data_IF_960140968639
#
_entry.id   IF_960140968639
#
_cell.length_a   1.000
_cell.length_b   1.000
_cell.length_c   1.000
_cell.angle_alpha   90.00
_cell.angle_beta   90.00
_cell.angle_gamma   90.00
#
_symmetry.space_group_name_H-M   'P 1'
#
loop_
_entity.id
_entity.type
_entity.pdbx_description
1 polymer ?
#
# COMPACT_ATOMS: atom_id res chain seq x y z
N UNK A 1 48.51 -32.21 -35.54
CA UNK A 1 49.47 -31.82 -34.49
C UNK A 1 48.70 -31.45 -33.32
N UNK A 2 48.83 -32.42 -31.99
CA UNK A 2 47.85 -32.27 -31.00
C UNK A 2 48.17 -30.93 -30.39
N UNK A 3 47.61 -30.36 -29.51
CA UNK A 3 47.76 -29.33 -28.70
C UNK A 3 49.12 -29.53 -27.55
N UNK A 4 48.97 -30.82 -27.18
CA UNK A 4 50.15 -31.25 -26.23
C UNK A 4 51.66 -31.93 -27.46
N UNK A 5 51.38 -31.38 -28.41
CA UNK A 5 52.54 -32.15 -29.17
C UNK A 5 53.35 -30.44 -29.44
N UNK A 6 52.39 -29.77 -29.56
CA UNK A 6 52.89 -27.83 -29.96
C UNK A 6 53.19 -27.39 -28.43
N UNK A 7 52.71 -27.45 -27.80
CA UNK A 7 52.99 -27.67 -26.10
C UNK A 7 54.49 -27.96 -25.99
N UNK A 8 54.74 -29.24 -26.24
CA UNK A 8 56.27 -29.83 -25.85
C UNK A 8 57.30 -28.89 -27.00
N UNK A 9 56.50 -29.18 -27.79
CA UNK A 9 58.07 -28.18 -28.97
C UNK A 9 58.29 -26.83 -28.42
N UNK A 10 56.95 -26.11 -27.98
CA UNK A 10 57.60 -24.76 -27.36
C UNK A 10 58.53 -25.11 -26.16
N UNK A 11 58.66 -25.79 -25.57
CA UNK A 11 59.44 -26.50 -24.56
C UNK A 11 60.41 -26.49 -24.59
N UNK A 12 60.70 -27.10 -25.76
CA UNK A 12 61.93 -28.13 -26.51
C UNK A 12 62.56 -26.68 -27.15
N UNK A 13 62.14 -25.93 -27.41
CA UNK A 13 62.23 -24.46 -28.33
C UNK A 13 62.71 -23.61 -27.62
N UNK A 14 62.67 -23.60 -26.48
CA UNK A 14 63.19 -23.39 -25.07
C UNK A 14 64.29 -23.71 -24.20
N UNK A 15 64.69 -24.85 -25.05
CA UNK A 15 65.52 -25.95 -23.97
C UNK A 15 65.22 -26.16 -22.41
N UNK A 16 64.07 -26.34 -22.31
CA UNK A 16 63.80 -26.48 -21.25
C UNK A 16 62.69 -27.96 -21.31
N UNK A 17 63.33 -28.99 -20.34
CA UNK A 17 62.17 -30.07 -19.87
C UNK A 17 60.59 -30.19 -19.88
N UNK A 18 59.70 -30.56 -20.49
CA UNK A 18 58.37 -30.47 -20.35
C UNK A 18 58.13 -30.35 -18.88
N UNK A 19 57.23 -29.56 -18.56
CA UNK A 19 56.40 -28.86 -17.62
C UNK A 19 57.45 -28.62 -16.17
N UNK A 20 58.32 -27.57 -17.09
CA UNK A 20 59.56 -26.65 -16.50
C UNK A 20 58.62 -25.47 -15.40
N UNK A 21 59.03 -25.29 -14.72
CA UNK A 21 58.56 -24.67 -13.55
C UNK A 21 58.01 -22.88 -14.30
N UNK A 22 57.01 -22.44 -14.04
CA UNK A 22 56.93 -20.70 -14.79
C UNK A 22 57.63 -19.99 -15.08
N UNK A 23 58.31 -19.76 -13.45
CA UNK A 23 59.64 -18.51 -12.84
C UNK A 23 60.70 -19.21 -13.90
N UNK A 24 61.16 -20.95 -14.59
CA UNK A 24 62.34 -21.39 -15.08
C UNK A 24 61.96 -20.91 -16.41
N UNK A 25 60.98 -20.86 -16.98
CA UNK A 25 60.28 -20.44 -18.42
C UNK A 25 60.49 -19.13 -18.44
N UNK A 26 60.29 -17.70 -17.36
CA UNK A 26 60.41 -16.56 -17.59
C UNK A 26 62.25 -16.80 -17.30
N UNK A 27 62.90 -17.50 -16.79
CA UNK A 27 64.34 -17.28 -16.87
C UNK A 27 65.30 -17.34 -18.07
N UNK A 28 64.83 -18.73 -18.40
CA UNK A 28 64.84 -19.29 -19.80
C UNK A 28 64.83 -18.10 -20.90
N UNK A 29 63.44 -17.80 -20.87
CA UNK A 29 62.90 -17.00 -22.19
C UNK A 29 63.73 -15.25 -21.88
N UNK A 30 63.98 -14.99 -20.99
CA UNK A 30 65.27 -13.61 -20.43
C UNK A 30 66.42 -13.93 -20.84
N UNK A 31 67.05 -15.53 -20.68
CA UNK A 31 68.57 -15.48 -20.68
C UNK A 31 68.48 -15.59 -22.56
N UNK A 32 67.71 -16.21 -23.61
CA UNK A 32 67.10 -16.77 -24.79
C UNK A 32 67.57 -14.96 -25.72
N UNK A 33 66.58 -14.16 -25.16
CA UNK A 33 66.40 -13.00 -25.33
C UNK A 33 67.37 -12.00 -25.33
N UNK A 34 68.20 -12.35 -24.25
CA UNK A 34 69.59 -11.17 -24.06
C UNK A 34 70.60 -12.18 -24.92
N UNK A 35 70.30 -12.77 -25.26
CA UNK A 35 71.95 -13.76 -26.04
C UNK A 35 71.69 -13.56 -28.05
N UNK A 36 69.77 -13.12 -27.72
CA UNK A 36 69.58 -12.81 -29.25
C UNK A 36 70.32 -11.58 -29.78
N UNK A 37 69.74 -11.16 -29.26
CA UNK A 37 70.03 -9.33 -28.96
C UNK A 37 71.55 -9.46 -29.46
N UNK A 38 72.64 -10.03 -28.13
CA UNK A 38 73.68 -10.06 -27.93
C UNK A 38 74.65 -10.50 -29.92
N UNK A 39 73.98 -11.65 -30.41
CA UNK A 39 74.22 -11.93 -31.40
C UNK A 39 73.93 -10.78 -32.62
N UNK A 40 72.54 -10.29 -32.77
CA UNK A 40 72.02 -9.32 -33.77
C UNK A 40 73.11 -8.52 -34.03
N UNK A 41 73.79 -7.60 -32.93
CA UNK A 41 74.53 -6.85 -32.85
C UNK A 41 76.15 -7.16 -33.35
N UNK A 42 76.59 -8.04 -33.39
CA UNK A 42 77.67 -8.90 -33.31
C UNK A 42 77.76 -8.77 -34.79
N UNK A 43 76.94 -9.77 -35.47
CA UNK A 43 76.57 -9.77 -36.69
C UNK A 43 75.69 -9.22 -37.95
N UNK A 44 75.88 -8.01 -38.54
CA UNK A 44 75.38 -6.90 -39.19
C UNK A 44 74.26 -8.06 -41.09
N UNK A 45 75.27 -9.02 -40.93
CA UNK A 45 74.84 -9.96 -42.31
C UNK A 45 73.82 -11.17 -41.80
N UNK A 46 73.35 -11.36 -40.70
CA UNK A 46 72.37 -11.98 -40.07
C UNK A 46 71.47 -11.93 -39.64
N UNK A 47 70.67 -10.81 -39.74
CA UNK A 47 69.67 -10.01 -39.19
C UNK A 47 68.33 -10.50 -39.41
N UNK A 48 68.19 -11.55 -40.54
CA UNK A 48 66.99 -12.24 -40.64
C UNK A 48 66.43 -13.49 -40.00
N UNK A 49 67.48 -14.02 -40.35
CA UNK A 49 67.37 -15.52 -39.02
C UNK A 49 67.70 -14.98 -37.61
N UNK A 50 68.34 -13.79 -37.20
CA UNK A 50 67.91 -13.52 -35.50
C UNK A 50 66.67 -13.07 -35.14
N UNK A 51 65.59 -12.23 -36.12
CA UNK A 51 64.34 -12.29 -36.24
C UNK A 51 63.61 -13.16 -36.03
N UNK A 52 64.07 -13.99 -37.00
CA UNK A 52 63.01 -15.44 -36.87
C UNK A 52 63.19 -16.05 -36.23
N UNK A 53 64.34 -16.04 -35.22
CA UNK A 53 64.72 -17.32 -34.46
C UNK A 53 63.88 -16.53 -32.99
N UNK A 54 63.78 -15.43 -32.83
CA UNK A 54 62.87 -14.32 -31.88
C UNK A 54 61.68 -14.60 -31.70
N UNK A 55 60.97 -14.14 -32.95
CA UNK A 55 59.72 -14.74 -32.96
C UNK A 55 59.35 -15.88 -32.98
N UNK A 56 59.87 -17.40 -33.20
CA UNK A 56 60.03 -18.48 -32.51
C UNK A 56 59.72 -18.61 -30.65
N UNK A 57 61.11 -18.03 -30.52
CA UNK A 57 61.15 -18.14 -28.95
C UNK A 57 59.90 -16.81 -28.18
N UNK A 58 59.39 -16.12 -28.62
CA UNK A 58 58.21 -15.57 -28.35
C UNK A 58 57.28 -16.24 -28.08
N UNK A 59 56.42 -16.98 -29.66
CA UNK A 59 55.73 -17.89 -29.84
C UNK A 59 55.55 -19.12 -28.90
N UNK A 60 56.86 -19.67 -28.97
CA UNK A 60 56.62 -20.79 -27.71
C UNK A 60 56.34 -20.67 -26.78
N UNK A 61 57.09 -19.44 -25.60
CA UNK A 61 56.60 -18.76 -24.72
C UNK A 61 55.37 -18.15 -24.37
N UNK A 62 54.75 -17.55 -25.49
CA UNK A 62 53.22 -17.09 -25.66
C UNK A 62 52.68 -18.47 -24.85
N UNK A 63 52.84 -19.28 -25.78
CA UNK A 63 52.23 -20.41 -26.11
C UNK A 63 52.06 -21.49 -24.61
N UNK A 64 53.31 -21.81 -23.77
CA UNK A 64 53.25 -22.02 -22.69
C UNK A 64 52.84 -21.53 -21.44
N UNK A 65 52.90 -19.59 -21.59
CA UNK A 65 51.87 -19.01 -20.48
C UNK A 65 50.55 -19.25 -20.84
N UNK A 66 50.21 -19.22 -22.06
CA UNK A 66 48.33 -19.27 -22.56
C UNK A 66 47.99 -20.69 -22.23
N UNK A 67 48.79 -21.83 -21.98
CA UNK A 67 48.26 -22.89 -21.65
C UNK A 67 48.72 -23.13 -19.84
N UNK A 68 49.42 -22.29 -19.30
CA UNK A 68 49.45 -22.65 -17.49
C UNK A 68 48.31 -21.54 -17.64
N UNK A 69 48.12 -20.77 -17.87
CA UNK A 69 47.21 -19.54 -17.30
C UNK A 69 45.37 -20.44 -17.48
N UNK A 70 45.46 -20.79 -18.75
CA UNK A 70 44.13 -21.66 -19.30
C UNK A 70 43.99 -23.14 -17.82
N UNK A 71 45.07 -23.61 -17.81
CA UNK A 71 45.25 -24.75 -16.70
C UNK A 71 44.70 -24.11 -15.02
N UNK A 72 45.23 -22.88 -15.26
CA UNK A 72 45.06 -22.28 -13.50
C UNK A 72 43.58 -21.76 -13.50
N UNK A 73 43.06 -21.14 -14.74
CA UNK A 73 41.64 -21.03 -14.85
C UNK A 73 40.86 -21.95 -14.57
N UNK A 74 41.07 -22.93 -15.24
CA UNK A 74 40.50 -24.07 -15.39
C UNK A 74 40.43 -24.68 -13.68
N UNK A 75 41.32 -25.00 -13.15
CA UNK A 75 41.50 -25.39 -12.08
C UNK A 75 40.72 -24.56 -10.81
N UNK A 76 40.76 -23.25 -11.23
CA UNK A 76 39.93 -22.44 -10.26
C UNK A 76 38.33 -22.31 -10.61
N UNK A 77 38.23 -22.32 -11.73
CA UNK A 77 36.74 -22.84 -12.08
C UNK A 77 36.23 -23.91 -11.63
N UNK A 78 36.90 -24.75 -11.58
CA UNK A 78 36.52 -25.90 -10.94
C UNK A 78 36.15 -26.34 -9.35
N UNK A 79 37.35 -26.07 -8.90
CA UNK A 79 37.32 -25.56 -7.35
C UNK A 79 35.63 -24.76 -7.24
N UNK A 80 36.13 -23.52 -7.53
CA UNK A 80 34.47 -22.76 -6.62
C UNK A 80 33.59 -23.25 -7.60
N UNK A 81 33.43 -23.45 -9.14
CA UNK A 81 32.04 -23.95 -9.72
C UNK A 81 31.87 -25.69 -9.92
N UNK A 82 32.48 -25.91 -9.68
CA UNK A 82 32.27 -27.38 -10.22
C UNK A 82 31.80 -28.40 -9.59
N UNK A 83 30.79 -28.01 -8.63
CA UNK A 83 29.83 -28.36 -7.47
C UNK A 83 28.44 -28.01 -8.94
N UNK A 84 28.42 -27.12 -9.77
CA UNK A 84 27.76 -26.82 -10.50
C UNK A 84 27.64 -27.71 -12.30
N UNK A 85 28.61 -28.44 -12.11
CA UNK A 85 29.25 -29.80 -13.21
C UNK A 85 28.67 -28.88 -14.74
N UNK A 86 27.54 -29.41 -14.95
CA UNK A 86 27.60 -28.72 -16.45
C UNK A 86 26.78 -27.27 -16.73
N UNK A 87 26.76 -26.66 -15.06
CA UNK A 87 26.36 -25.49 -15.05
C UNK A 87 27.43 -24.39 -14.67
N UNK A 88 28.58 -25.25 -14.77
CA UNK A 88 29.64 -24.12 -14.38
C UNK A 88 30.16 -23.03 -14.73
N UNK A 89 29.79 -23.34 -16.34
CA UNK A 89 30.12 -22.07 -17.35
C UNK A 89 28.71 -20.92 -16.57
N UNK A 90 27.43 -21.08 -16.90
CA UNK A 90 26.61 -20.66 -16.64
C UNK A 90 27.13 -19.93 -15.18
N UNK A 91 26.34 -20.16 -14.09
CA UNK A 91 27.13 -20.25 -12.81
C UNK A 91 28.42 -19.17 -12.67
N UNK A 92 29.43 -19.13 -13.16
CA UNK A 92 31.03 -18.32 -13.30
C UNK A 92 30.11 -17.07 -14.09
N UNK A 93 28.92 -16.81 -15.44
CA UNK A 93 28.83 -15.97 -15.69
C UNK A 93 27.66 -14.82 -14.82
N UNK A 94 27.02 -15.51 -14.15
CA UNK A 94 25.90 -15.38 -12.99
C UNK A 94 26.43 -14.57 -12.10
N UNK A 95 27.32 -15.39 -11.34
CA UNK A 95 28.26 -14.66 -10.41
C UNK A 95 29.28 -13.53 -11.09
N UNK A 96 29.78 -13.11 -12.21
CA UNK A 96 29.91 -11.84 -12.96
C UNK A 96 28.82 -11.05 -12.38
N UNK A 97 27.92 -11.26 -13.19
CA UNK A 97 27.06 -9.95 -13.44
C UNK A 97 26.11 -9.76 -12.00
N UNK A 98 25.69 -10.77 -11.29
CA UNK A 98 25.43 -10.01 -9.81
C UNK A 98 26.56 -9.13 -9.08
N UNK A 99 27.79 -9.86 -9.61
CA UNK A 99 28.90 -8.76 -8.58
C UNK A 99 29.07 -7.24 -9.20
N UNK A 100 28.60 -6.96 -10.56
CA UNK A 100 28.82 -5.98 -11.07
C UNK A 100 27.25 -5.05 -11.07
N UNK A 101 26.54 -6.00 -10.88
CA UNK A 101 25.30 -5.42 -11.81
C UNK A 101 24.13 -5.40 -10.33
N UNK A 102 24.65 -6.51 -8.93
CA UNK A 102 23.33 -6.32 -8.34
C UNK A 102 22.40 -5.76 -7.88
N UNK A 103 22.94 -4.05 -7.76
CA UNK A 103 22.50 -3.00 -7.40
C UNK A 103 21.60 -2.15 -8.64
N UNK A 104 22.03 -2.47 -9.63
CA UNK A 104 21.56 -1.58 -10.72
C UNK A 104 19.89 -2.42 -10.98
N UNK A 105 20.54 -3.94 -10.90
CA UNK A 105 19.45 -5.27 -11.13
C UNK A 105 18.59 -4.45 -9.91
N UNK A 106 18.47 -4.54 -8.55
CA UNK A 106 17.39 -4.31 -7.56
C UNK A 106 16.81 -3.25 -7.94
N UNK A 107 17.43 -1.90 -8.12
CA UNK A 107 16.79 -0.81 -8.50
C UNK A 107 16.03 -0.85 -9.86
N UNK A 108 16.05 -1.46 -10.89
CA UNK A 108 15.28 -1.81 -11.93
C UNK A 108 14.28 -2.29 -11.22
N UNK A 109 14.01 -3.18 -10.93
CA UNK A 109 12.92 -4.04 -9.97
C UNK A 109 12.16 -3.24 -9.37
N UNK A 110 12.81 -2.19 -8.31
CA UNK A 110 12.26 -0.93 -7.40
C UNK A 110 11.30 -0.92 -8.55
N UNK A 111 11.88 0.17 -9.60
CA UNK A 111 11.70 1.12 -9.91
C UNK A 111 10.26 0.47 -10.89
N UNK A 112 10.50 -0.44 -11.39
CA UNK A 112 9.32 -1.33 -11.72
C UNK A 112 7.87 -1.58 -10.91
N UNK A 113 8.51 -1.91 -9.58
CA UNK A 113 7.14 -2.12 -8.78
C UNK A 113 6.55 -0.90 -8.40
N UNK A 114 7.78 -0.19 -8.02
CA UNK A 114 7.17 1.72 -8.36
C UNK A 114 6.13 2.00 -9.24
N UNK A 115 6.16 1.72 -10.28
CA UNK A 115 5.20 1.91 -11.20
C UNK A 115 4.48 1.75 -11.54
N UNK A 116 4.14 0.03 -11.33
CA UNK A 116 3.18 -0.70 -11.04
C UNK A 116 2.03 -0.14 -10.04
N UNK A 117 2.80 -0.49 -8.94
CA UNK A 117 2.40 0.49 -7.59
C UNK A 117 1.35 1.62 -8.28
N UNK A 118 1.99 2.34 -8.92
CA UNK A 118 1.63 3.99 -8.98
C UNK A 118 0.69 3.67 -10.08
N UNK A 119 0.53 2.93 -10.93
CA UNK A 119 -0.26 2.70 -11.79
C UNK A 119 -1.74 2.30 -11.52
N UNK A 120 -1.81 0.86 -10.61
CA UNK A 120 -2.65 0.72 -10.26
C UNK A 120 -3.64 1.45 -9.02
N UNK A 121 -2.69 2.26 -8.14
CA UNK A 121 -3.37 2.99 -6.95
C UNK A 121 -3.79 4.34 -7.82
N UNK A 122 -3.31 4.78 -8.99
CA UNK A 122 -3.99 5.67 -9.55
C UNK A 122 -5.49 5.51 -10.45
N UNK A 123 -5.27 3.75 -11.03
CA UNK A 123 -6.15 3.63 -11.83
C UNK A 123 -7.86 3.20 -10.38
N UNK A 124 -7.49 2.73 -9.18
CA UNK A 124 -8.17 2.55 -8.06
C UNK A 124 -8.71 4.29 -7.53
N UNK A 125 -8.03 4.86 -8.06
CA UNK A 125 -8.14 6.43 -7.42
C UNK A 125 -9.23 6.93 -8.44
N UNK A 126 -8.91 6.72 -9.42
CA UNK A 126 -9.82 7.64 -10.35
C UNK A 126 -11.31 6.61 -10.73
N UNK A 127 -11.25 5.21 -10.37
CA UNK A 127 -12.46 4.15 -10.42
C UNK A 127 -13.05 5.21 -9.24
N UNK A 128 -12.67 5.30 -8.32
CA UNK A 128 -13.03 5.42 -6.81
C UNK A 128 -13.95 6.63 -7.17
N UNK A 129 -12.96 7.57 -7.54
CA UNK A 129 -13.80 9.03 -7.68
C UNK A 129 -14.88 9.02 -8.95
N UNK A 130 -14.27 8.37 -9.73
CA UNK A 130 -15.99 8.18 -10.99
C UNK A 130 -16.69 7.61 -10.50
N UNK A 131 -17.09 6.21 -9.16
CA UNK A 131 -17.37 5.94 -8.82
C UNK A 131 -18.41 7.58 -7.35
N UNK A 132 -17.24 7.69 -6.66
CA UNK A 132 -17.95 8.63 -5.99
C UNK A 132 -19.06 10.36 -6.48
N UNK A 133 -18.26 10.56 -8.14
CA UNK A 133 -19.21 11.34 -8.95
C UNK A 133 -20.35 10.88 -9.53
N UNK A 134 -20.25 9.75 -10.13
CA UNK A 134 -21.71 9.11 -10.03
C UNK A 134 -23.11 8.70 -9.23
N UNK A 135 -22.34 8.96 -7.66
CA UNK A 135 -23.35 8.67 -7.15
C UNK A 135 -24.52 9.52 -6.96
N UNK A 136 -25.87 9.20 -6.95
CA UNK A 136 -26.77 10.22 -6.26
C UNK A 136 -26.36 11.22 -5.51
N UNK A 137 -26.69 12.56 -5.28
CA UNK A 137 -26.37 13.61 -4.31
C UNK A 137 -27.10 12.71 -2.74
N UNK A 138 -26.82 13.45 -1.70
CA UNK A 138 -27.11 12.43 -0.07
C UNK A 138 -28.07 13.80 -0.53
N UNK A 139 -29.84 12.67 -0.48
CA UNK A 139 -30.53 13.63 0.37
C UNK A 139 -30.69 13.60 2.49
N UNK A 140 -30.34 13.01 2.94
CA UNK A 140 -30.17 13.40 4.22
C UNK A 140 -29.28 12.14 4.63
N UNK A 141 -28.36 12.74 5.47
CA UNK A 141 -27.00 12.63 6.03
C UNK A 141 -27.78 12.11 7.78
N UNK A 142 -27.25 10.93 7.88
CA UNK A 142 -28.07 11.01 9.68
C UNK A 142 -26.70 10.10 10.12
N UNK A 143 -26.45 10.30 11.70
CA UNK A 143 -25.45 10.25 12.82
C UNK A 143 -26.31 9.45 13.90
N UNK A 144 -26.19 7.94 13.93
CA UNK A 144 -26.69 7.30 15.44
C UNK A 144 -25.67 7.12 16.24
N UNK A 145 -25.92 8.11 17.54
CA UNK A 145 -25.01 8.31 18.56
C UNK A 145 -25.63 7.77 19.85
N UNK A 146 -25.08 7.08 20.62
CA UNK A 146 -25.77 6.34 21.72
C UNK A 146 -25.40 4.57 21.47
N UNK A 147 -26.29 4.00 22.72
CA UNK A 147 -26.19 2.52 22.76
C UNK A 147 -26.89 1.87 21.69
N UNK A 148 -26.53 2.24 20.56
CA UNK A 148 -26.57 1.48 19.28
C UNK A 148 -25.94 0.72 18.67
N UNK A 149 -26.69 -0.51 18.11
CA UNK A 149 -25.69 -1.62 17.77
C UNK A 149 -26.11 -2.60 16.77
N UNK A 150 -25.48 -2.83 15.48
CA UNK A 150 -25.63 -3.50 14.32
C UNK A 150 -26.81 -4.19 15.22
N UNK A 151 -27.32 -5.31 14.30
CA UNK A 151 -27.78 -6.71 14.86
C UNK A 151 -27.36 -7.63 13.65
N UNK A 152 -27.00 -8.77 14.37
CA UNK A 152 -26.40 -9.69 13.74
C UNK A 152 -26.64 -10.31 12.53
N UNK A 153 -27.99 -10.06 12.01
CA UNK A 153 -28.66 -10.46 11.16
C UNK A 153 -28.75 -9.65 10.02
N UNK A 154 -27.84 -8.23 10.12
CA UNK A 154 -27.81 -7.22 9.50
C UNK A 154 -27.12 -7.31 7.96
N UNK A 155 -27.93 -6.96 6.92
CA UNK A 155 -26.80 -7.18 5.80
C UNK A 155 -25.46 -6.54 5.80
N UNK A 156 -24.70 -7.06 5.10
CA UNK A 156 -22.96 -6.95 5.15
C UNK A 156 -22.85 -5.29 4.69
N UNK A 157 -23.56 -4.99 3.98
CA UNK A 157 -23.36 -3.81 2.92
C UNK A 157 -24.16 -2.56 3.19
N UNK A 158 -24.22 -1.54 3.89
CA UNK A 158 -24.93 -0.25 4.37
C UNK A 158 -26.66 -0.54 4.81
N UNK A 159 -26.66 -1.31 5.83
CA UNK A 159 -27.51 -1.97 6.50
C UNK A 159 -28.71 -0.78 6.59
N UNK A 160 -28.16 0.29 7.43
CA UNK A 160 -28.75 1.49 7.68
C UNK A 160 -29.71 2.00 6.44
N UNK A 161 -29.00 2.36 5.62
CA UNK A 161 -29.06 2.94 4.44
C UNK A 161 -30.14 2.72 3.48
N UNK A 162 -30.01 0.94 3.34
CA UNK A 162 -30.96 0.49 2.62
C UNK A 162 -32.30 0.29 3.71
N UNK A 163 -32.37 0.05 4.50
CA UNK A 163 -33.82 0.05 5.27
C UNK A 163 -33.88 1.66 5.39
N UNK A 164 -33.46 2.95 5.41
CA UNK A 164 -33.88 3.75 5.32
C UNK A 164 -34.20 4.73 3.70
N UNK A 165 -33.69 3.55 2.84
CA UNK A 165 -34.05 3.62 1.56
C UNK A 165 -35.20 3.12 0.78
N UNK A 166 -35.73 1.96 2.22
CA UNK A 166 -37.09 1.16 2.13
C UNK A 166 -38.32 1.84 2.10
N UNK A 167 -38.06 3.00 3.63
CA UNK A 167 -38.75 3.86 4.48
C UNK A 167 -38.75 4.86 3.55
N UNK A 168 -37.73 5.52 2.99
CA UNK A 168 -38.00 6.47 1.47
C UNK A 168 -37.45 6.18 0.24
N UNK A 169 -38.60 5.46 -0.59
CA UNK A 169 -38.35 5.43 -1.78
C UNK A 169 -37.98 6.19 -2.58
N UNK A 170 -38.40 7.57 -2.76
CA UNK A 170 -38.33 8.16 -3.30
C UNK A 170 -37.19 9.20 -3.12
N UNK A 171 -36.33 8.55 -1.92
CA UNK A 171 -35.10 9.19 -2.06
C UNK A 171 -34.15 8.07 -2.67
N UNK A 172 -32.86 8.93 -2.91
CA UNK A 172 -32.00 8.58 -3.99
C UNK A 172 -30.57 8.05 -3.08
N UNK A 173 -30.31 8.44 -2.00
CA UNK A 173 -29.21 7.97 -1.03
C UNK A 173 -29.19 8.90 -0.12
N UNK A 174 -29.14 7.49 1.13
CA UNK A 174 -28.27 8.46 2.57
C UNK A 174 -26.82 7.95 3.06
N UNK A 175 -26.60 8.53 3.82
CA UNK A 175 -25.14 8.11 4.28
C UNK A 175 -25.49 8.42 6.01
N UNK A 176 -25.25 7.04 6.57
CA UNK A 176 -25.58 6.75 7.97
C UNK A 176 -23.85 6.76 8.40
N UNK A 177 -23.78 7.26 9.51
CA UNK A 177 -22.52 6.99 10.72
C UNK A 177 -23.41 6.32 11.83
N UNK A 178 -22.36 5.95 12.52
CA UNK A 178 -22.52 4.81 14.34
C UNK A 178 -22.16 5.26 14.71
N UNK A 179 -22.44 5.98 15.62
CA UNK A 179 -21.50 6.41 16.78
C UNK A 179 -21.84 5.53 18.18
N UNK A 180 -21.16 4.51 18.45
CA UNK A 180 -21.58 3.84 19.58
C UNK A 180 -21.05 4.83 21.22
N UNK A 181 -21.76 4.98 21.70
CA UNK A 181 -21.71 5.32 23.34
C UNK A 181 -22.33 4.26 24.35
N UNK A 182 -21.37 4.22 25.18
CA UNK A 182 -22.32 2.52 26.10
C UNK A 182 -22.94 3.53 27.16
N UNK A 183 -24.22 3.07 27.66
CA UNK A 183 -25.17 3.27 28.90
C UNK A 183 -24.38 3.63 30.15
N UNK A 184 -23.16 2.34 30.26
CA UNK A 184 -22.77 1.90 31.30
C UNK A 184 -21.24 2.59 31.58
N UNK A 185 -21.15 4.08 32.42
CA UNK A 185 -20.53 5.01 33.22
C UNK A 185 -18.87 4.52 33.10
N UNK A 186 -18.60 3.23 33.38
CA UNK A 186 -17.32 3.35 33.74
C UNK A 186 -16.45 2.72 33.13
N UNK A 187 -16.83 2.07 31.30
CA UNK A 187 -16.54 2.42 30.22
C UNK A 187 -16.34 3.35 29.25
N UNK A 188 -17.78 4.46 29.27
CA UNK A 188 -18.22 5.81 28.95
C UNK A 188 -17.44 6.69 28.73
N UNK A 189 -16.03 6.79 29.08
CA UNK A 189 -14.93 8.20 29.11
C UNK A 189 -14.20 7.75 27.60
N UNK A 190 -13.90 6.71 27.80
CA UNK A 190 -13.12 6.56 26.23
C UNK A 190 -13.85 6.72 25.03
N UNK A 191 -15.05 6.15 25.21
CA UNK A 191 -16.21 6.35 23.73
C UNK A 191 -16.79 8.05 23.75
N UNK A 192 -16.39 8.41 24.37
CA UNK A 192 -17.19 9.72 24.90
C UNK A 192 -16.07 10.86 24.45
N UNK A 193 -14.85 10.63 24.32
CA UNK A 193 -14.08 11.18 23.12
C UNK A 193 -14.11 11.28 21.74
N UNK A 194 -14.13 10.00 21.44
CA UNK A 194 -14.48 9.79 20.13
C UNK A 194 -15.93 10.03 19.99
N UNK A 195 -16.73 10.43 20.68
CA UNK A 195 -17.95 10.79 20.42
C UNK A 195 -17.79 12.74 20.41
N UNK A 196 -17.36 13.33 21.00
CA UNK A 196 -16.73 14.65 20.85
C UNK A 196 -15.99 15.23 19.81
N UNK A 197 -15.43 14.41 19.32
CA UNK A 197 -14.22 14.57 18.12
C UNK A 197 -15.35 14.04 16.66
N UNK A 198 -16.29 13.28 17.07
CA UNK A 198 -16.79 13.36 15.71
C UNK A 198 -18.46 14.27 15.69
N UNK A 199 -18.21 14.87 16.67
CA UNK A 199 -19.49 15.74 17.53
C UNK A 199 -18.74 16.91 16.43
N UNK A 200 -17.56 17.85 16.61
CA UNK A 200 -17.18 18.64 16.18
C UNK A 200 -16.82 18.85 14.66
N UNK A 201 -16.30 17.66 14.10
CA UNK A 201 -16.01 17.25 12.80
C UNK A 201 -16.91 16.51 11.72
N UNK A 202 -17.61 15.78 12.02
CA UNK A 202 -19.01 15.04 11.18
C UNK A 202 -20.46 16.69 11.19
N UNK A 203 -20.83 17.09 10.01
CA UNK A 203 -22.43 17.60 10.06
C UNK A 203 -23.10 16.74 9.33
N UNK A 204 -23.64 15.92 10.08
CA UNK A 204 -24.83 15.37 9.39
C UNK A 204 -26.14 16.33 9.44
N UNK A 205 -27.06 16.09 8.66
CA UNK A 205 -28.23 16.85 8.86
C UNK A 205 -28.92 16.71 9.88
N UNK A 206 -29.19 15.18 10.75
CA UNK A 206 -29.89 14.51 11.58
C UNK A 206 -28.94 14.10 12.58
N UNK A 207 -28.89 13.88 14.06
CA UNK A 207 -28.53 13.62 15.31
C UNK A 207 -29.78 12.36 15.35
N UNK A 208 -29.78 11.06 15.62
CA UNK A 208 -30.47 9.85 16.10
C UNK A 208 -29.84 9.56 17.44
N UNK A 209 -30.40 9.69 18.41
CA UNK A 209 -30.23 9.60 19.77
C UNK A 209 -30.73 8.71 20.61
N UNK A 210 -29.90 7.94 21.80
CA UNK A 210 -30.46 7.60 23.06
C UNK A 210 -30.66 8.77 23.92
N UNK A 211 -31.23 8.98 25.10
CA UNK A 211 -31.41 9.82 25.83
C UNK A 211 -30.40 10.38 26.27
N UNK A 212 -29.53 9.84 27.21
CA UNK A 212 -28.60 10.05 27.50
C UNK A 212 -27.58 11.25 26.69
N UNK A 213 -26.90 10.40 25.14
CA UNK A 213 -27.10 11.29 24.12
C UNK A 213 -27.51 12.88 24.26
N UNK A 214 -29.01 12.77 23.67
CA UNK A 214 -29.69 13.66 23.54
C UNK A 214 -29.75 14.57 24.41
N UNK A 215 -29.64 14.54 26.12
CA UNK A 215 -29.30 15.46 26.84
C UNK A 215 -27.76 15.87 26.62
N UNK A 216 -26.86 15.40 26.52
CA UNK A 216 -25.10 15.28 26.67
C UNK A 216 -25.53 16.35 25.17
N UNK A 217 -25.95 16.24 23.91
CA UNK A 217 -25.49 16.64 22.68
C UNK A 217 -26.63 17.96 22.66
N UNK A 218 -27.72 18.16 23.16
CA UNK A 218 -28.46 19.64 23.11
C UNK A 218 -28.17 20.65 23.86
N UNK A 219 -27.89 20.12 25.02
CA UNK A 219 -27.23 21.23 26.16
C UNK A 219 -25.64 21.80 25.62
N UNK A 220 -25.11 21.55 24.51
CA UNK A 220 -24.38 22.24 23.39
C UNK A 220 -25.22 22.96 22.34
N UNK A 221 -25.63 23.24 22.09
CA UNK A 221 -26.31 23.86 21.73
C UNK A 221 -26.48 23.44 19.89
N UNK A 222 -26.19 22.65 19.49
CA UNK A 222 -25.87 21.89 17.93
C UNK A 222 -26.71 21.72 17.20
N UNK A 223 -28.50 21.60 17.98
CA UNK A 223 -29.35 21.09 17.30
C UNK A 223 -30.19 22.20 17.39
N UNK A 224 -30.25 22.26 15.99
CA UNK A 224 -32.04 22.78 15.75
C UNK A 224 -32.84 23.50 16.68
N UNK A 225 -33.31 24.62 17.06
CA UNK A 225 -34.66 25.04 17.89
C UNK A 225 -36.27 24.05 17.10
N UNK A 226 -37.37 23.75 17.34
CA UNK A 226 -37.53 23.02 16.67
C UNK A 226 -39.44 23.08 17.12
N UNK A 227 -39.24 24.32 18.37
CA UNK A 227 -40.90 24.82 18.73
C UNK A 227 -41.66 25.67 17.53
N UNK A 228 -41.20 26.15 16.58
CA UNK A 228 -41.48 26.48 15.81
C UNK A 228 -42.77 25.30 14.47
N UNK A 229 -41.77 24.41 14.49
CA UNK A 229 -42.06 23.07 13.56
C UNK A 229 -43.30 22.22 14.27
N UNK A 230 -42.48 22.64 15.40
CA UNK A 230 -43.52 21.55 16.74
C UNK A 230 -45.12 21.74 16.77
N UNK A 231 -44.99 23.00 16.81
CA UNK A 231 -46.29 24.11 16.51
C UNK A 231 -47.02 24.38 15.53
N UNK A 232 -46.27 24.67 14.20
CA UNK A 232 -46.96 24.28 13.05
C UNK A 232 -47.13 23.13 12.37
N UNK A 233 -45.45 23.22 11.13
CA UNK A 233 -46.41 21.75 10.57
C UNK A 233 -46.35 20.57 10.93
N UNK A 234 -45.42 19.99 12.02
CA UNK A 234 -45.55 19.03 13.03
C UNK A 234 -46.81 18.76 13.96
N UNK A 235 -47.38 19.68 14.23
CA UNK A 235 -48.53 20.19 15.07
C UNK A 235 -49.68 18.58 14.92
N UNK A 236 -50.11 18.29 13.93
CA UNK A 236 -50.95 17.76 13.52
C UNK A 236 -50.70 16.28 13.75
N UNK A 237 -49.40 15.62 14.17
CA UNK A 237 -48.76 14.42 14.20
C UNK A 237 -48.03 14.45 15.43
N UNK A 238 -48.27 15.53 16.26
CA UNK A 238 -47.82 15.14 17.82
C UNK A 238 -48.44 15.16 18.33
N UNK A 239 -47.92 14.18 19.17
CA UNK A 239 -48.99 13.25 20.53
C UNK A 239 -48.05 13.94 22.14
N UNK A 240 -48.67 13.70 23.08
CA UNK A 240 -48.06 13.83 24.07
C UNK A 240 -47.11 12.97 24.01
N UNK A 241 -45.91 14.05 25.43
CA UNK A 241 -44.78 13.11 25.25
C UNK A 241 -43.46 12.37 24.21
N UNK A 242 -43.75 13.32 22.96
CA UNK A 242 -42.87 13.33 21.68
C UNK A 242 -41.89 14.14 21.85
N UNK A 243 -42.42 15.56 22.18
CA UNK A 243 -41.01 16.59 22.02
C UNK A 243 -40.32 16.47 23.37
N UNK A 244 -39.11 16.30 22.93
CA UNK A 244 -38.10 16.52 23.99
C UNK A 244 -37.70 17.92 24.20
N UNK A 245 -37.62 18.47 25.25
CA UNK A 245 -37.33 19.84 25.34
C UNK A 245 -35.79 19.73 26.37
N UNK A 246 -35.15 20.77 26.20
CA UNK A 246 -33.75 20.79 27.20
C UNK A 246 -33.80 22.45 27.26
N UNK A 247 -32.58 22.92 27.80
CA UNK A 247 -31.81 24.07 28.46
C UNK A 247 -30.93 24.16 27.12
N UNK A 248 -30.52 24.94 26.61
CA UNK A 248 -28.76 25.26 26.44
C UNK A 248 -28.11 25.65 27.10
N UNK A 249 -26.85 25.54 27.12
CA UNK A 249 -25.32 26.35 27.74
C UNK A 249 -25.74 28.03 27.19
N UNK A 250 -26.08 28.06 26.30
CA UNK A 250 -25.72 29.49 25.61
C UNK A 250 -27.65 30.20 25.91
N UNK A 251 -28.76 29.14 26.15
CA UNK A 251 -30.26 29.95 26.42
C UNK A 251 -31.06 28.99 27.63
N UNK A 252 -30.78 29.60 28.45
CA UNK A 252 -31.56 29.16 29.69
C UNK A 252 -33.04 28.87 29.55
N UNK A 253 -33.77 29.39 28.48
CA UNK A 253 -35.15 28.65 28.65
C UNK A 253 -35.51 27.50 27.70
N UNK A 254 -36.46 26.84 28.29
CA UNK A 254 -36.52 25.45 28.21
C UNK A 254 -37.45 25.16 26.05
N UNK A 255 -36.65 24.77 25.33
CA UNK A 255 -37.32 24.94 23.75
C UNK A 255 -36.82 23.13 23.61
N UNK A 256 -37.87 22.83 22.39
CA UNK A 256 -37.61 21.33 21.52
C UNK A 256 -36.48 21.44 20.90
N UNK A 257 -35.66 20.43 20.75
CA UNK A 257 -34.45 20.48 20.61
C UNK A 257 -34.62 18.45 19.88
N UNK A 258 -35.58 18.23 20.17
CA UNK A 258 -35.58 17.06 20.22
C UNK A 258 -37.48 16.22 19.59
N UNK A 259 -37.06 14.96 18.55
CA UNK A 259 -38.91 14.33 18.44
C UNK A 259 -38.40 13.22 19.32
N UNK A 260 -38.87 12.18 19.99
CA UNK A 260 -39.07 10.60 20.37
C UNK A 260 -39.88 9.97 19.18
N UNK A 261 -39.23 9.51 18.76
CA UNK A 261 -39.80 8.27 16.92
C UNK A 261 -39.55 6.98 17.70
N UNK A 262 -39.20 6.58 18.64
CA UNK A 262 -38.94 5.65 19.46
C UNK A 262 -40.71 4.71 19.17
N UNK A 263 -41.87 5.06 19.48
CA UNK A 263 -42.57 4.03 18.99
C UNK A 263 -43.51 4.13 17.74
N UNK A 264 -42.25 4.91 16.59
CA UNK A 264 -42.74 4.64 15.41
C UNK A 264 -42.77 3.39 14.86
N UNK A 265 -43.34 2.82 13.86
CA UNK A 265 -43.46 2.06 13.19
C UNK A 265 -42.43 1.39 11.85
N UNK A 266 -42.07 2.50 11.88
CA UNK A 266 -40.57 2.58 10.83
C UNK A 266 -39.13 2.18 11.72
N UNK A 267 -39.17 2.70 13.44
CA UNK A 267 -37.80 2.02 14.13
C UNK A 267 -37.86 0.79 13.77
N UNK A 268 -38.69 -0.08 13.79
CA UNK A 268 -38.33 -1.55 13.77
C UNK A 268 -37.87 -2.31 12.42
N UNK A 269 -38.24 -1.15 11.28
CA UNK A 269 -37.09 -1.54 10.11
C UNK A 269 -35.69 -1.32 9.96
N UNK A 270 -35.37 -0.44 10.77
CA UNK A 270 -33.89 0.30 10.82
C UNK A 270 -33.20 -0.91 11.90
N UNK A 271 -32.00 -1.65 10.97
CA UNK A 271 -31.37 -3.09 11.85
C UNK A 271 -30.35 -2.68 13.17
N UNK A 272 -30.66 -2.19 13.94
CA UNK A 272 -30.22 -1.58 15.48
C UNK A 272 -31.08 -2.45 16.59
N UNK A 273 -30.21 -2.58 17.44
CA UNK A 273 -30.63 -2.95 18.98
C UNK A 273 -30.66 -1.43 19.61
N UNK A 274 -31.38 -0.97 20.09
CA UNK A 274 -31.93 -0.20 20.47
C UNK A 274 -32.85 0.37 21.81
N UNK A 275 -32.64 1.07 22.68
CA UNK A 275 -33.98 1.24 23.54
C UNK A 275 -34.69 2.66 23.47
N UNK A 276 -34.19 3.78 22.68
CA UNK A 276 -34.75 4.85 21.94
C UNK A 276 -34.06 5.60 20.94
N UNK A 277 -34.78 6.06 20.49
CA UNK A 277 -34.85 7.13 18.83
C UNK A 277 -35.08 8.18 19.26
N UNK A 278 -34.40 9.42 19.67
CA UNK A 278 -34.80 10.91 19.96
C UNK A 278 -34.06 11.50 18.63
N UNK A 279 -34.59 11.66 17.82
CA UNK A 279 -34.23 12.71 16.59
C UNK A 279 -34.01 14.01 16.41
N UNK A 280 -32.79 14.97 16.20
CA UNK A 280 -32.87 16.66 16.31
C UNK A 280 -32.01 16.94 14.95
N UNK A 281 -32.44 17.96 14.44
CA UNK A 281 -31.83 18.73 13.17
C UNK A 281 -30.56 19.37 13.73
N UNK A 282 -29.51 19.16 13.21
CA UNK A 282 -28.11 19.84 13.28
C UNK A 282 -28.41 21.17 13.17
N UNK A 283 -28.43 22.12 13.82
CA UNK A 283 -28.22 23.85 13.66
C UNK A 283 -27.52 24.07 12.38
N UNK A 284 -27.02 23.82 11.47
CA UNK A 284 -25.90 24.03 10.64
C UNK A 284 -26.62 23.15 9.10
N UNK A 285 -27.72 22.30 9.35
CA UNK A 285 -27.68 21.20 8.30
C UNK A 285 -27.89 21.80 7.16
N UNK A 286 -27.21 21.28 5.86
CA UNK A 286 -27.53 21.57 4.28
C UNK A 286 -29.03 20.94 3.91
N UNK A 287 -29.85 20.24 4.45
CA UNK A 287 -30.85 19.31 4.27
C UNK A 287 -32.09 19.88 5.06
N UNK A 288 -32.35 20.73 6.11
CA UNK A 288 -32.96 20.91 6.68
C UNK A 288 -34.51 20.81 6.71
N UNK A 289 -35.23 20.80 5.82
CA UNK A 289 -36.38 20.83 5.26
C UNK A 289 -36.54 19.24 4.82
N UNK A 290 -35.40 18.27 4.20
CA UNK A 290 -35.41 16.53 4.24
C UNK A 290 -35.66 16.19 5.58
N UNK A 291 -34.71 17.29 6.74
CA UNK A 291 -34.84 15.99 7.79
C UNK A 291 -36.04 16.43 8.43
N UNK A 292 -36.98 17.78 8.17
CA UNK A 292 -38.35 17.81 9.12
C UNK A 292 -39.49 16.70 8.07
N UNK A 293 -39.02 16.13 6.50
CA UNK A 293 -39.68 15.53 6.04
C UNK A 293 -39.32 13.41 6.58
N UNK A 294 -38.49 13.99 6.98
CA UNK A 294 -38.17 12.86 7.63
C UNK A 294 -38.73 12.06 9.11
N UNK A 295 -38.58 13.14 9.86
CA UNK A 295 -39.09 13.15 11.04
C UNK A 295 -40.37 13.60 10.66
N UNK A 296 -41.41 13.44 10.06
CA UNK A 296 -42.78 13.68 9.62
C UNK A 296 -43.30 12.65 9.19
N UNK A 297 -42.22 11.47 8.23
CA UNK A 297 -43.00 10.39 7.84
C UNK A 297 -42.69 9.43 8.78
N UNK A 298 -41.52 9.72 9.65
CA UNK A 298 -41.08 8.43 11.11
C UNK A 298 -42.86 9.31 12.09
N UNK A 299 -43.24 10.34 12.43
CA UNK A 299 -44.07 10.87 13.02
C UNK A 299 -45.75 10.30 12.81
N UNK A 300 -46.03 10.15 10.95
CA UNK A 300 -47.47 9.56 10.47
C UNK A 300 -47.24 7.90 10.79
N UNK A 301 -46.09 7.33 11.36
CA UNK A 301 -46.81 6.09 12.04
C UNK A 301 -46.34 5.94 13.24
N UNK A 302 -46.73 6.32 13.93
CA UNK A 302 -46.46 6.40 15.81
C UNK A 302 -47.26 5.67 16.00
N UNK A 303 -47.46 4.35 16.73
CA UNK A 303 -48.63 3.70 17.35
C UNK A 303 -49.33 4.15 18.22
#
# INVERSE_FOLDING_TARGET
MTEVDELKQAYETLGLPELAAKEEVEKRYTTLMRQARSRAQQKKADAGNAEDSFAKITQAYRLILEYEDRKLTDAFNEQEYGKYKKMAGQAQKMDHFWRYYRFHTLGAIAAVALIIYGVISFMNYREEQERLANLPPVDLSVSFMGNYMLKEDAPKEEPIEKALLTAFPEWKRFTSMLTFVPADQQAQYAYMQKAVLILATEHPDVYIMDRSIFEWVGTQGVLMNLDSDVNGELKPLMKDGLAQKLKTDEDTEEHVYGIDLSSSALVDQVPLYKESMIIGIRLDSKNPEKAKEFIKKYLATIK
#
